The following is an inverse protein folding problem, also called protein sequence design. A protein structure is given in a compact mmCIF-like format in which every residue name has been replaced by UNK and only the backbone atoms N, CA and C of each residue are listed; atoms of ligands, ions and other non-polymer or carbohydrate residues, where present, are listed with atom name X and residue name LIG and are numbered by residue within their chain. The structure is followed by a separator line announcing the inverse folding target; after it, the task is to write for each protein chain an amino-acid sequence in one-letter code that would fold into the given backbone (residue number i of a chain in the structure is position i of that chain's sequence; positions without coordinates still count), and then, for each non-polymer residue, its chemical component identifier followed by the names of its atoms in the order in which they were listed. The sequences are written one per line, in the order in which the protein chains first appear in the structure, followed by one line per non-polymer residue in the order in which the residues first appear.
data_IF_558107471970
#
_entry.id   IF_558107471970
#
_cell.length_a   1.000
_cell.length_b   1.000
_cell.length_c   1.000
_cell.angle_alpha   90.00
_cell.angle_beta   90.00
_cell.angle_gamma   90.00
#
_symmetry.space_group_name_H-M   'P 1'
#
loop_
_entity.id
_entity.type
_entity.pdbx_description
1 polymer ?
#
# COMPACT_ATOMS: atom_id res chain seq x y z
N UNK A 1 48.30 -8.03 -37.90
CA UNK A 1 47.59 -8.30 -39.10
C UNK A 1 47.96 -9.96 -39.41
N UNK A 2 46.99 -10.45 -40.01
CA UNK A 2 46.94 -11.88 -40.76
C UNK A 2 46.85 -12.89 -39.60
N UNK A 3 46.53 -14.42 -39.67
CA UNK A 3 45.55 -15.06 -39.89
C UNK A 3 45.79 -16.18 -40.07
N UNK A 4 45.63 -17.33 -39.36
CA UNK A 4 46.18 -18.60 -39.71
C UNK A 4 44.42 -19.39 -39.54
N UNK A 5 44.29 -20.03 -40.78
CA UNK A 5 43.55 -21.05 -41.21
C UNK A 5 43.27 -22.23 -41.38
N UNK A 6 42.79 -22.95 -40.88
CA UNK A 6 42.48 -24.33 -40.85
C UNK A 6 41.17 -24.59 -40.12
N UNK A 7 39.82 -25.42 -40.34
CA UNK A 7 39.94 -26.30 -41.88
C UNK A 7 38.42 -26.32 -41.83
N UNK A 8 38.10 -26.66 -43.04
CA UNK A 8 36.82 -27.03 -44.06
C UNK A 8 36.81 -28.56 -43.61
N UNK A 9 35.27 -28.90 -43.21
CA UNK A 9 34.67 -30.01 -43.11
C UNK A 9 32.97 -29.65 -43.54
N UNK A 10 32.88 -29.80 -45.10
CA UNK A 10 31.85 -29.48 -45.63
C UNK A 10 30.97 -31.23 -45.83
N UNK A 11 29.94 -30.97 -45.01
CA UNK A 11 28.70 -32.10 -45.09
C UNK A 11 27.47 -31.39 -45.56
N UNK A 12 27.21 -32.31 -47.19
CA UNK A 12 25.95 -31.37 -48.27
C UNK A 12 24.88 -32.66 -47.24
N UNK A 13 23.88 -32.88 -46.57
CA UNK A 13 22.63 -33.61 -46.94
C UNK A 13 21.52 -32.71 -47.45
N UNK A 14 21.28 -33.35 -48.00
CA UNK A 14 19.72 -32.37 -48.18
C UNK A 14 18.56 -33.40 -48.08
N UNK A 15 17.91 -32.49 -47.00
CA UNK A 15 16.32 -33.14 -46.53
C UNK A 15 15.85 -32.29 -46.22
N UNK A 16 14.30 -32.03 -46.71
CA UNK A 16 13.32 -30.84 -46.33
C UNK A 16 12.76 -31.48 -45.32
N UNK A 17 13.47 -30.51 -44.12
CA UNK A 17 12.59 -30.87 -42.83
C UNK A 17 12.02 -29.18 -42.23
N UNK A 18 10.67 -29.64 -41.91
CA UNK A 18 9.95 -28.24 -41.69
C UNK A 18 11.10 -27.89 -40.29
N UNK A 19 11.31 -26.65 -40.08
CA UNK A 19 11.75 -25.75 -39.17
C UNK A 19 10.77 -25.56 -37.50
N UNK A 20 11.23 -26.62 -36.68
CA UNK A 20 10.58 -26.69 -35.36
C UNK A 20 11.89 -25.85 -34.48
N UNK A 21 11.66 -24.76 -34.92
CA UNK A 21 12.83 -23.46 -34.01
C UNK A 21 11.95 -22.69 -33.77
N UNK A 22 11.02 -22.46 -32.96
CA UNK A 22 10.28 -21.71 -32.28
C UNK A 22 10.34 -22.12 -31.18
N UNK A 23 11.54 -22.16 -30.03
CA UNK A 23 11.57 -22.50 -28.70
C UNK A 23 10.88 -20.93 -28.40
N UNK A 24 9.67 -21.05 -28.28
CA UNK A 24 8.84 -19.82 -27.24
C UNK A 24 9.52 -19.52 -25.97
N UNK A 25 10.60 -18.82 -25.83
CA UNK A 25 11.13 -18.07 -24.58
C UNK A 25 10.21 -18.49 -23.96
N UNK A 26 10.24 -19.37 -22.53
CA UNK A 26 9.01 -19.48 -21.63
C UNK A 26 8.63 -17.93 -20.84
N UNK A 27 7.33 -17.40 -21.18
CA UNK A 27 7.13 -16.66 -20.64
C UNK A 27 6.96 -16.53 -19.26
N UNK A 28 7.42 -16.11 -18.51
CA UNK A 28 7.67 -16.04 -17.24
C UNK A 28 6.53 -16.19 -16.25
N UNK A 29 5.88 -17.20 -16.41
CA UNK A 29 4.82 -16.90 -15.36
C UNK A 29 4.19 -16.02 -13.68
N UNK A 30 4.70 -15.14 -14.36
CA UNK A 30 4.56 -13.80 -13.22
C UNK A 30 3.12 -14.12 -12.33
N UNK A 31 3.20 -14.81 -11.04
CA UNK A 31 2.14 -14.85 -10.24
C UNK A 31 1.73 -13.45 -10.27
N UNK A 32 0.16 -13.91 -10.04
CA UNK A 32 -1.26 -13.25 -9.33
C UNK A 32 -0.86 -12.96 -7.99
N UNK A 33 -0.61 -11.76 -7.25
CA UNK A 33 -0.90 -11.12 -6.22
C UNK A 33 -2.48 -11.35 -5.53
N UNK A 34 -2.59 -12.63 -4.74
CA UNK A 34 -3.83 -12.61 -4.19
C UNK A 34 -4.18 -12.08 -2.54
N UNK A 35 -5.55 -11.56 -2.37
CA UNK A 35 -5.97 -11.40 -1.13
C UNK A 35 -6.02 -12.54 -0.55
N UNK A 36 -5.52 -13.44 1.08
CA UNK A 36 -6.09 -14.37 1.21
C UNK A 36 -7.13 -14.93 1.23
N UNK A 37 -7.92 -15.77 0.77
CA UNK A 37 -9.12 -16.29 1.51
C UNK A 37 -8.77 -16.71 2.96
N UNK A 38 -9.78 -16.48 3.24
CA UNK A 38 -9.50 -16.44 4.37
C UNK A 38 -10.12 -17.70 5.09
N UNK A 39 -10.58 -18.83 4.82
CA UNK A 39 -10.45 -20.40 5.25
C UNK A 39 -9.82 -21.20 4.95
N UNK A 40 -8.79 -21.15 5.07
CA UNK A 40 -7.27 -21.99 4.92
C UNK A 40 -6.22 -21.98 6.44
N UNK A 41 -6.68 -22.62 6.91
CA UNK A 41 -6.07 -23.48 8.21
C UNK A 41 -4.06 -23.60 7.70
N UNK A 42 -3.77 -23.26 6.75
CA UNK A 42 -2.55 -23.48 6.35
C UNK A 42 -2.08 -21.90 6.76
N UNK A 43 -3.01 -21.04 6.56
CA UNK A 43 -2.18 -19.27 6.81
C UNK A 43 -2.04 -19.19 8.53
N UNK A 44 -2.79 -19.95 9.09
CA UNK A 44 -2.71 -19.88 10.84
C UNK A 44 -1.55 -20.06 11.31
N UNK A 45 -0.61 -21.33 10.78
CA UNK A 45 0.37 -21.53 10.86
C UNK A 45 1.56 -20.54 10.68
N UNK A 46 1.35 -19.70 8.94
CA UNK A 46 2.62 -19.07 8.97
C UNK A 46 2.35 -17.66 9.74
N UNK A 47 1.15 -17.17 10.14
CA UNK A 47 0.94 -15.96 11.04
C UNK A 47 1.33 -16.08 12.40
N UNK A 48 0.73 -17.41 13.03
CA UNK A 48 1.67 -18.00 14.02
C UNK A 48 3.69 -17.70 14.00
N UNK A 49 3.78 -18.25 13.03
CA UNK A 49 5.34 -18.12 13.33
C UNK A 49 5.98 -16.18 13.12
N UNK A 50 4.97 -15.23 12.32
CA UNK A 50 5.19 -14.12 12.37
C UNK A 50 4.86 -13.37 13.37
N UNK A 51 4.31 -13.86 14.39
CA UNK A 51 4.27 -13.12 15.86
C UNK A 51 4.02 -11.48 15.58
N UNK A 52 2.99 -11.55 15.09
CA UNK A 52 2.97 -9.75 14.53
C UNK A 52 2.31 -9.46 16.09
N UNK A 53 2.74 -7.75 16.38
CA UNK A 53 2.55 -7.39 17.55
C UNK A 53 0.74 -6.76 18.07
N UNK A 54 0.23 -6.94 16.50
CA UNK A 54 -1.42 -7.11 16.64
C UNK A 54 -1.85 -7.38 15.85
N UNK A 55 -2.74 -7.90 15.18
CA UNK A 55 -3.67 -8.15 14.02
C UNK A 55 -4.82 -7.01 13.66
N UNK A 56 -4.72 -6.49 12.70
CA UNK A 56 -6.05 -5.45 12.33
C UNK A 56 -6.66 -6.06 10.87
N UNK A 57 -7.91 -6.35 11.25
CA UNK A 57 -8.91 -6.89 10.62
C UNK A 57 -9.61 -6.12 9.54
N UNK A 58 -10.40 -6.01 8.35
CA UNK A 58 -10.53 -5.01 7.45
C UNK A 58 -11.74 -5.54 7.11
N UNK A 59 -12.89 -5.67 7.27
CA UNK A 59 -13.81 -6.25 7.00
C UNK A 59 -14.82 -5.81 5.45
N UNK A 60 -15.76 -6.25 4.93
CA UNK A 60 -16.03 -5.70 3.19
C UNK A 60 -16.57 -4.33 3.74
N UNK A 61 -17.33 -4.27 4.68
CA UNK A 61 -17.98 -3.21 5.05
C UNK A 61 -17.09 -1.99 5.46
N UNK A 62 -15.86 -2.34 5.34
CA UNK A 62 -14.81 -1.66 5.73
C UNK A 62 -14.45 -1.09 7.83
N UNK A 63 -15.50 -2.07 8.06
CA UNK A 63 -15.13 -2.13 9.36
C UNK A 63 -13.84 -2.44 10.19
N UNK A 64 -13.03 -2.07 11.05
CA UNK A 64 -11.56 -2.48 11.68
C UNK A 64 -12.06 -3.25 12.79
N UNK A 65 -11.88 -4.37 13.01
CA UNK A 65 -11.58 -5.04 14.31
C UNK A 65 -10.41 -5.76 14.72
N UNK A 66 -9.40 -5.97 16.13
CA UNK A 66 -8.57 -5.66 16.74
C UNK A 66 -8.42 -6.96 16.60
N UNK A 67 -7.08 -8.38 16.60
CA UNK A 67 -6.77 -9.19 17.09
C UNK A 67 -5.89 -8.92 17.76
N UNK A 68 -6.53 -9.85 19.15
CA UNK A 68 -5.27 -9.93 20.25
C UNK A 68 -4.27 -11.01 19.56
N UNK A 69 -2.84 -10.39 19.71
CA UNK A 69 -1.88 -11.17 19.06
C UNK A 69 -0.65 -11.53 20.79
N UNK A 70 0.29 -12.37 20.46
CA UNK A 70 1.09 -12.09 21.76
C UNK A 70 2.07 -13.42 21.77
N UNK A 71 2.69 -13.73 22.76
CA UNK A 71 3.64 -14.33 23.18
C UNK A 71 2.95 -16.32 23.31
N UNK A 72 1.45 -15.96 23.91
CA UNK A 72 0.46 -17.25 23.92
C UNK A 72 -0.39 -17.23 22.89
N UNK A 73 -0.23 -17.03 21.54
CA UNK A 73 -1.51 -16.38 20.49
C UNK A 73 -0.80 -17.60 19.79
N UNK A 74 -2.25 -18.47 19.95
CA UNK A 74 -1.87 -20.02 18.81
C UNK A 74 -2.25 -20.09 18.03
N UNK A 75 -2.24 -18.58 16.91
CA UNK A 75 -2.33 -18.82 15.79
C UNK A 75 -3.91 -17.94 15.21
N UNK A 76 -4.68 -18.55 16.18
CA UNK A 76 -6.49 -17.82 15.76
C UNK A 76 -6.63 -16.63 15.36
N UNK A 77 -6.56 -16.30 13.77
CA UNK A 77 -7.03 -15.11 13.39
C UNK A 77 -8.43 -14.75 13.29
N UNK A 78 -9.25 -15.76 13.74
CA UNK A 78 -10.55 -15.10 13.80
C UNK A 78 -10.65 -13.59 14.96
N UNK A 79 -10.97 -12.34 14.17
CA UNK A 79 -11.93 -11.59 15.07
C UNK A 79 -12.62 -11.56 16.16
N UNK A 80 -11.35 -11.92 17.43
CA UNK A 80 -12.23 -12.30 18.75
C UNK A 80 -13.49 -11.22 19.51
N UNK A 81 -12.80 -10.05 19.03
CA UNK A 81 -14.08 -8.84 18.99
C UNK A 81 -14.95 -8.84 17.59
N UNK A 82 -15.98 -8.53 18.30
CA UNK A 82 -16.89 -8.01 17.03
C UNK A 82 -17.05 -5.94 17.22
N UNK A 83 -16.36 -5.75 18.17
CA UNK A 83 -16.15 -4.61 17.98
C UNK A 83 -15.63 -3.62 17.36
N UNK A 84 -16.29 -2.98 16.38
CA UNK A 84 -15.77 -1.85 15.68
C UNK A 84 -14.87 -0.64 16.22
N UNK A 85 -13.29 -0.30 15.43
CA UNK A 85 -12.80 0.35 16.39
C UNK A 85 -12.82 1.60 15.24
N UNK A 86 -13.49 2.93 15.80
CA UNK A 86 -12.98 4.22 15.17
C UNK A 86 -11.61 4.55 14.66
N UNK A 87 -11.58 4.84 14.02
CA UNK A 87 -10.14 5.68 13.22
C UNK A 87 -9.32 5.98 13.69
N UNK A 88 -10.14 7.01 14.58
CA UNK A 88 -9.52 7.75 15.62
C UNK A 88 -8.60 7.10 16.96
N UNK A 89 -9.45 6.18 16.86
CA UNK A 89 -9.00 5.64 18.21
C UNK A 89 -8.19 4.54 18.01
N UNK A 90 -8.05 4.22 16.65
CA UNK A 90 -6.91 2.88 16.25
C UNK A 90 -5.50 2.77 16.59
N UNK A 91 -4.86 3.80 16.79
CA UNK A 91 -3.95 3.71 17.17
C UNK A 91 -3.30 3.36 18.48
N UNK A 92 -4.11 3.94 19.17
CA UNK A 92 -4.38 3.98 20.65
C UNK A 92 -5.34 2.25 20.81
N UNK A 93 -5.65 2.08 20.98
CA UNK A 93 -6.00 0.60 20.40
C UNK A 93 -5.43 -0.18 20.32
N UNK A 94 -4.67 -0.47 18.96
CA UNK A 94 -3.44 -1.10 19.19
C UNK A 94 -2.45 -1.21 19.81
N UNK A 95 -1.79 -0.24 20.43
CA UNK A 95 -0.98 0.29 21.20
C UNK A 95 -0.89 -0.80 22.31
N UNK A 96 -2.34 -0.34 23.16
CA UNK A 96 -2.88 -1.37 24.21
C UNK A 96 -3.28 -2.40 23.90
N UNK A 97 -3.48 -3.28 22.87
CA UNK A 97 -3.20 -4.52 22.29
C UNK A 97 -1.90 -5.45 22.59
N UNK A 98 -0.84 -4.33 22.02
CA UNK A 98 0.37 -4.69 22.25
C UNK A 98 0.91 -4.86 23.83
N UNK A 99 0.33 -3.66 24.57
CA UNK A 99 0.80 -4.32 25.74
C UNK A 99 0.45 -4.62 26.79
N UNK A 100 -1.17 -5.29 26.52
CA UNK A 100 -2.11 -6.19 27.16
C UNK A 100 -1.29 -7.58 26.33
N UNK A 101 -0.77 -8.20 25.43
CA UNK A 101 -0.33 -9.07 24.93
C UNK A 101 0.81 -9.82 25.85
N UNK A 102 1.60 -8.52 26.16
CA UNK A 102 2.78 -9.13 26.99
C UNK A 102 3.98 -9.60 25.85
N UNK A 103 4.82 -9.82 26.83
CA UNK A 103 6.51 -9.99 25.43
C UNK A 103 7.43 -8.77 25.37
N UNK A 104 8.65 -8.95 24.25
CA UNK A 104 9.74 -7.93 24.65
C UNK A 104 9.62 -6.74 24.41
N UNK A 105 7.96 -6.53 23.60
CA UNK A 105 7.52 -4.99 22.78
C UNK A 105 6.27 -4.30 23.87
N UNK A 106 5.83 -5.13 24.80
CA UNK A 106 4.95 -4.60 25.69
C UNK A 106 5.21 -3.00 26.27
N UNK A 107 6.61 -3.13 26.77
CA UNK A 107 7.15 -1.88 27.54
C UNK A 107 7.21 -0.73 26.05
N UNK A 108 7.99 -0.63 24.92
CA UNK A 108 7.72 -0.01 23.85
C UNK A 108 6.30 0.51 23.46
N UNK A 109 4.96 -0.55 23.80
CA UNK A 109 4.02 0.02 23.36
C UNK A 109 3.51 0.73 24.47
N UNK A 110 3.67 0.63 25.81
CA UNK A 110 3.25 1.68 26.96
C UNK A 110 3.67 2.68 27.07
N UNK A 111 4.93 2.89 26.55
CA UNK A 111 5.65 4.88 26.37
C UNK A 111 4.83 5.05 25.10
N UNK A 112 4.60 4.20 24.25
CA UNK A 112 4.15 4.91 22.70
C UNK A 112 2.65 5.25 23.10
N UNK A 113 1.88 4.55 23.97
CA UNK A 113 0.53 5.06 24.62
C UNK A 113 0.53 6.16 25.07
N UNK A 114 1.43 5.96 26.51
CA UNK A 114 1.41 7.25 27.28
C UNK A 114 2.67 8.87 26.54
N UNK A 115 2.86 8.58 25.45
CA UNK A 115 3.07 9.71 24.24
C UNK A 115 2.28 10.20 24.06
N UNK A 116 1.54 9.31 23.23
CA UNK A 116 0.07 9.39 22.48
C UNK A 116 -1.23 10.46 23.06
N UNK A 117 -0.86 9.81 24.12
CA UNK A 117 -2.32 10.50 25.55
C UNK A 117 -1.53 11.98 25.73
N UNK A 118 -0.19 12.27 25.50
CA UNK A 118 0.25 13.96 26.73
C UNK A 118 -0.24 14.55 24.83
N UNK A 119 0.23 13.82 23.72
CA UNK A 119 0.27 14.42 22.43
C UNK A 119 -2.05 15.23 22.32
N UNK A 120 -2.39 14.01 22.54
CA UNK A 120 -3.84 14.64 22.28
C UNK A 120 -4.19 15.51 23.58
N UNK A 121 -3.71 15.22 24.84
CA UNK A 121 -4.33 16.42 26.02
C UNK A 121 -3.24 17.59 25.26
N UNK A 122 -2.11 17.80 24.91
CA UNK A 122 -1.66 18.89 24.37
C UNK A 122 -2.93 19.56 23.34
N UNK A 123 -2.76 18.83 22.68
CA UNK A 123 -3.61 19.12 21.22
C UNK A 123 -5.06 19.76 21.59
N UNK A 124 -5.77 19.30 22.51
CA UNK A 124 -6.91 20.12 23.32
C UNK A 124 -6.91 20.68 23.53
N UNK A 125 -5.82 21.32 24.39
CA UNK A 125 -5.03 22.73 25.04
C UNK A 125 -5.35 23.92 24.16
N UNK A 126 -4.41 23.39 23.23
CA UNK A 126 -4.10 24.24 22.33
C UNK A 126 -5.38 24.81 21.28
N UNK A 127 -6.35 23.84 21.35
CA UNK A 127 -7.62 24.05 20.58
C UNK A 127 -8.63 24.88 21.65
N UNK A 128 -8.24 24.60 22.75
CA UNK A 128 -9.23 25.60 23.81
C UNK A 128 -8.96 26.78 24.15
N UNK A 129 -7.32 26.58 24.19
CA UNK A 129 -6.69 28.57 23.93
C UNK A 129 -6.79 29.27 22.45
N UNK A 130 -7.17 28.51 21.42
CA UNK A 130 -7.88 29.00 20.68
C UNK A 130 -8.94 29.67 20.51
N UNK A 131 -10.05 28.66 20.80
CA UNK A 131 -11.44 29.14 21.22
C UNK A 131 -11.42 30.49 21.97
N UNK A 132 -10.84 30.45 22.87
CA UNK A 132 -11.00 31.21 24.16
C UNK A 132 -9.82 32.38 23.40
N UNK A 133 -9.64 32.96 22.47
CA UNK A 133 -8.78 33.93 21.30
C UNK A 133 -9.29 34.32 20.50
N UNK A 134 -10.35 33.25 19.92
CA UNK A 134 -11.51 33.38 18.91
C UNK A 134 -12.72 33.86 19.02
N UNK A 135 -12.86 33.82 19.97
CA UNK A 135 -14.57 34.27 20.70
C UNK A 135 -14.31 36.12 21.20
N UNK A 136 -12.87 36.33 20.91
CA UNK A 136 -12.58 37.74 21.07
C UNK A 136 -12.29 38.63 19.65
N UNK A 137 -12.71 37.85 18.41
CA UNK A 137 -12.60 38.43 17.54
C UNK A 137 -12.95 37.32 16.43
N UNK A 138 -14.41 37.89 15.90
CA UNK A 138 -15.29 38.14 15.11
C UNK A 138 -15.08 36.15 13.82
N UNK A 139 -16.72 35.78 14.21
CA UNK A 139 -17.33 34.75 13.47
C UNK A 139 -16.52 34.15 12.31
N UNK A 140 -15.98 32.94 12.47
CA UNK A 140 -16.08 31.96 11.45
C UNK A 140 -15.90 30.26 11.66
N UNK A 141 -16.27 29.89 11.28
CA UNK A 141 -16.72 28.42 11.78
C UNK A 141 -15.85 27.60 10.22
N UNK A 142 -14.96 27.78 11.01
CA UNK A 142 -13.52 26.26 9.96
C UNK A 142 -12.69 25.43 10.94
N UNK A 143 -13.78 23.95 10.82
CA UNK A 143 -12.84 22.87 12.03
C UNK A 143 -11.34 22.43 11.70
N UNK A 144 -10.36 22.93 12.51
CA UNK A 144 -9.29 22.82 12.37
C UNK A 144 -8.53 21.55 12.53
N UNK A 145 -9.22 20.16 12.08
CA UNK A 145 -8.74 18.72 12.27
C UNK A 145 -7.95 17.99 11.07
N UNK A 146 -8.62 18.43 9.82
CA UNK A 146 -8.38 17.40 8.50
C UNK A 146 -6.57 18.31 8.40
N UNK A 147 -5.99 17.39 9.40
CA UNK A 147 -4.29 17.02 8.67
C UNK A 147 -3.90 16.40 7.40
N UNK A 148 -3.17 17.05 6.52
CA UNK A 148 -2.89 16.70 5.37
C UNK A 148 -2.79 14.95 5.15
N UNK A 149 -3.47 14.32 4.22
CA UNK A 149 -3.75 13.04 4.55
C UNK A 149 -1.95 12.53 4.26
N UNK A 150 -1.97 11.68 5.40
CA UNK A 150 -0.34 10.79 4.73
C UNK A 150 0.17 10.01 3.85
N UNK A 151 1.34 10.13 3.72
CA UNK A 151 1.60 8.79 2.57
C UNK A 151 2.17 7.37 2.72
N UNK A 152 1.57 6.64 1.64
CA UNK A 152 1.96 5.20 2.17
C UNK A 152 3.36 4.66 1.44
N UNK A 153 4.84 4.77 1.28
CA UNK A 153 5.26 4.16 0.56
C UNK A 153 5.31 2.76 0.42
N UNK A 154 4.54 1.70 -0.67
CA UNK A 154 5.25 0.61 -1.12
C UNK A 154 6.71 0.16 -1.29
N UNK A 155 7.44 -1.41 -0.50
CA UNK A 155 8.12 -1.26 -0.96
C UNK A 155 8.42 -2.85 -1.29
N UNK A 156 9.25 -3.97 -1.77
CA UNK A 156 9.11 -5.48 -1.86
C UNK A 156 8.10 -6.23 -0.79
N UNK A 157 7.51 -7.26 -1.29
CA UNK A 157 6.74 -8.05 -0.69
C UNK A 157 8.32 -8.70 0.04
N UNK A 158 8.15 -9.07 1.31
CA UNK A 158 8.84 -9.76 1.98
C UNK A 158 8.51 -11.13 2.82
N UNK A 159 9.16 -12.33 3.30
CA UNK A 159 8.70 -13.03 3.59
C UNK A 159 8.28 -12.30 4.95
N UNK A 160 7.07 -12.76 5.67
CA UNK A 160 6.03 -12.43 6.63
C UNK A 160 7.39 -12.76 8.04
N UNK A 161 7.60 -14.08 8.24
CA UNK A 161 9.52 -14.24 8.66
C UNK A 161 9.92 -13.09 9.17
N UNK A 162 10.34 -11.84 8.55
CA UNK A 162 11.02 -11.09 8.25
C UNK A 162 10.67 -9.54 8.38
N UNK A 163 9.77 -9.31 8.91
CA UNK A 163 9.12 -8.41 8.91
C UNK A 163 9.12 -7.69 10.62
N UNK A 164 9.57 -6.65 10.54
CA UNK A 164 10.22 -5.97 11.98
C UNK A 164 8.59 -5.93 12.84
N UNK A 165 9.02 -6.86 14.47
CA UNK A 165 7.57 -7.17 15.04
C UNK A 165 6.84 -6.23 15.72
N UNK A 166 6.94 -4.77 15.57
CA UNK A 166 6.15 -3.85 16.19
C UNK A 166 4.67 -3.52 15.14
N UNK A 167 5.29 -3.81 13.66
CA UNK A 167 4.08 -3.69 12.73
C UNK A 167 3.02 -4.34 13.34
N UNK A 168 1.13 -3.95 13.42
CA UNK A 168 0.37 -4.34 13.03
C UNK A 168 0.55 -4.78 11.56
N UNK A 169 0.20 -6.54 11.58
CA UNK A 169 -0.31 -6.82 10.70
C UNK A 169 -1.67 -6.98 10.21
N UNK A 170 -1.85 -5.95 8.62
CA UNK A 170 -2.86 -5.75 8.26
C UNK A 170 -3.89 -6.83 7.28
N UNK A 171 -5.29 -7.67 7.94
CA UNK A 171 -5.67 -8.20 6.72
C UNK A 171 -6.85 -7.78 6.59
N UNK A 172 -7.14 -8.30 5.07
CA UNK A 172 -8.52 -7.31 4.43
C UNK A 172 -9.16 -8.68 3.72
N UNK A 173 -10.62 -8.35 3.47
CA UNK A 173 -11.18 -9.25 2.55
C UNK A 173 -10.29 -8.90 1.09
N UNK A 174 -10.73 -9.21 0.01
CA UNK A 174 -10.79 -8.62 -1.13
C UNK A 174 -11.54 -7.98 -1.42
N UNK A 175 -13.08 -7.73 -1.23
CA UNK A 175 -13.96 -6.01 -1.01
C UNK A 175 -13.97 -5.65 -0.35
N UNK A 176 -13.24 -5.82 0.40
CA UNK A 176 -12.95 -4.38 1.71
C UNK A 176 -12.56 -3.35 1.23
N UNK A 177 -12.88 -1.89 1.52
CA UNK A 177 -12.31 -1.13 0.80
C UNK A 177 -11.41 -0.41 1.14
N UNK A 178 -10.36 -0.21 -0.21
CA UNK A 178 -9.11 0.38 0.01
C UNK A 178 -8.36 1.36 0.89
N UNK A 179 -9.75 2.51 0.62
CA UNK A 179 -9.58 3.53 2.05
C UNK A 179 -9.53 3.18 3.38
N UNK A 180 -9.90 2.35 3.69
CA UNK A 180 -10.41 1.13 4.97
C UNK A 180 -8.26 1.13 5.23
N UNK A 181 -7.98 0.20 4.54
CA UNK A 181 -6.53 -0.39 4.10
C UNK A 181 -5.46 0.77 4.64
N UNK A 182 -5.66 1.97 3.64
CA UNK A 182 -4.58 3.35 3.43
C UNK A 182 -4.85 3.86 4.82
N UNK A 183 -6.42 3.96 4.87
CA UNK A 183 -6.17 4.62 6.76
C UNK A 183 -5.64 4.24 7.88
N UNK A 184 -6.10 2.65 8.27
CA UNK A 184 -5.55 1.98 9.17
C UNK A 184 -4.01 1.93 9.29
N UNK A 185 -3.38 1.88 7.80
CA UNK A 185 -2.51 1.81 7.68
C UNK A 185 -1.22 3.21 8.52
N UNK A 186 -2.15 4.34 8.02
CA UNK A 186 -1.99 5.79 8.12
C UNK A 186 -1.36 6.17 9.67
N UNK A 187 -2.37 5.56 10.00
CA UNK A 187 -2.51 5.42 11.92
C UNK A 187 -1.73 4.56 12.52
N UNK A 188 -1.45 3.68 12.14
CA UNK A 188 -0.63 2.34 13.04
C UNK A 188 0.84 2.26 12.33
N UNK A 189 1.17 2.60 11.54
CA UNK A 189 2.06 1.67 10.64
C UNK A 189 1.55 0.38 9.81
N UNK A 190 2.04 -0.59 10.12
CA UNK A 190 2.15 -1.60 9.51
C UNK A 190 2.27 -2.36 8.19
N UNK A 191 2.46 -3.28 7.98
CA UNK A 191 2.33 -4.49 6.56
C UNK A 191 1.09 -4.94 6.24
N UNK A 192 0.94 -5.35 5.22
CA UNK A 192 -0.33 -5.79 4.12
C UNK A 192 0.32 -7.45 4.07
N UNK A 193 -0.65 -8.18 4.48
CA UNK A 193 -0.83 -9.65 4.47
C UNK A 193 -1.12 -9.84 2.97
N UNK A 194 -0.65 -10.75 1.82
CA UNK A 194 -1.18 -11.02 0.83
C UNK A 194 -0.67 -11.94 0.88
N UNK A 195 -1.56 -13.00 -0.22
CA UNK A 195 -1.29 -14.36 -0.81
C UNK A 195 -0.19 -14.00 -2.21
N UNK A 196 0.46 -14.96 -2.10
CA UNK A 196 1.67 -14.81 -2.99
C UNK A 196 2.24 -16.35 -3.44
N UNK A 197 1.79 -16.78 -4.63
CA UNK A 197 2.45 -18.08 -4.98
C UNK A 197 1.46 -19.55 -3.67
N UNK A 198 0.57 -19.06 -3.22
CA UNK A 198 -0.05 -20.15 -2.22
C UNK A 198 0.54 -19.94 -0.64
N UNK A 199 1.54 -18.83 -0.57
CA UNK A 199 2.28 -18.55 0.78
C UNK A 199 1.90 -17.15 1.15
N UNK A 200 2.03 -16.94 2.46
CA UNK A 200 1.31 -15.64 3.22
C UNK A 200 2.84 -14.86 2.80
N UNK A 201 2.89 -13.65 2.30
CA UNK A 201 3.69 -12.40 1.98
C UNK A 201 3.23 -11.37 2.94
N UNK A 202 3.96 -10.46 3.27
CA UNK A 202 3.78 -9.10 3.45
C UNK A 202 4.39 -8.12 2.40
N UNK A 203 3.18 -7.45 2.01
CA UNK A 203 3.44 -6.19 1.59
C UNK A 203 3.95 -5.20 1.94
N UNK A 204 4.98 -5.19 2.50
CA UNK A 204 5.27 -3.53 3.38
C UNK A 204 5.22 -2.64 2.51
N UNK A 205 4.50 -1.97 3.23
CA UNK A 205 3.87 -0.72 2.87
C UNK A 205 4.31 0.51 3.66
N UNK A 206 5.51 0.58 3.52
CA UNK A 206 6.40 1.53 4.22
C UNK A 206 5.66 3.37 5.04
N UNK A 207 5.54 3.71 5.78
CA UNK A 207 5.30 5.38 6.11
C UNK A 207 5.96 6.42 5.28
N UNK A 208 5.86 7.20 4.47
CA UNK A 208 6.70 8.08 4.53
C UNK A 208 6.28 9.25 5.25
N UNK A 209 6.11 9.34 6.39
CA UNK A 209 5.71 9.82 7.27
C UNK A 209 5.51 11.52 7.54
N UNK A 210 6.90 11.50 7.00
CA UNK A 210 7.31 13.23 6.33
C UNK A 210 8.04 12.62 5.06
N UNK A 211 7.37 12.64 4.13
CA UNK A 211 7.67 13.11 2.99
C UNK A 211 8.24 15.07 2.84
N UNK A 212 9.63 15.24 4.04
CA UNK A 212 10.00 16.61 3.92
C UNK A 212 9.27 17.42 3.11
N UNK A 213 8.34 18.23 3.37
CA UNK A 213 7.42 19.17 2.54
C UNK A 213 8.41 20.11 1.31
N UNK A 214 9.77 19.96 1.67
CA UNK A 214 10.59 20.14 0.60
C UNK A 214 10.12 19.37 -0.61
N UNK A 215 10.24 18.58 -0.92
CA UNK A 215 9.48 18.43 -2.30
C UNK A 215 8.14 19.01 -3.11
N UNK A 216 7.77 19.37 -2.30
CA UNK A 216 6.56 20.52 -2.93
C UNK A 216 7.02 21.51 -3.34
N UNK A 217 8.69 21.57 -3.36
CA UNK A 217 9.09 23.08 -3.78
C UNK A 217 9.34 23.32 -5.36
N UNK A 218 9.43 21.72 -5.96
CA UNK A 218 10.02 21.36 -7.74
C UNK A 218 10.35 20.33 -8.09
N UNK A 219 8.85 19.14 -8.36
CA UNK A 219 9.59 18.29 -9.03
C UNK A 219 8.02 17.52 -9.78
N UNK A 220 7.91 17.44 -10.48
CA UNK A 220 6.58 16.64 -11.31
C UNK A 220 6.36 14.91 -10.07
N UNK A 221 5.14 14.55 -10.00
CA UNK A 221 4.96 13.25 -9.92
C UNK A 221 3.78 13.07 -10.48
N UNK A 222 3.62 11.44 -9.91
CA UNK A 222 2.74 10.68 -10.67
C UNK A 222 1.90 10.13 -9.85
N UNK A 223 0.23 10.22 -10.33
CA UNK A 223 -0.67 9.72 -9.57
C UNK A 223 -1.12 8.19 -10.25
N UNK A 224 -1.53 7.19 -9.77
CA UNK A 224 -1.67 5.92 -10.46
C UNK A 224 -3.13 5.56 -9.56
N UNK A 225 -4.53 5.21 -10.46
CA UNK A 225 -5.56 4.90 -9.92
C UNK A 225 -6.29 4.24 -10.53
N UNK A 226 -7.37 3.79 -10.71
CA UNK A 226 -8.28 3.00 -11.65
C UNK A 226 -9.62 3.34 -11.87
N UNK A 227 -10.21 2.91 -12.63
CA UNK A 227 -11.64 3.07 -12.91
C UNK A 227 -12.05 2.04 -14.01
N UNK A 228 -13.51 2.38 -14.54
CA UNK A 228 -13.73 1.07 -15.77
C UNK A 228 -13.21 1.36 -16.97
N UNK A 229 -12.60 2.32 -17.39
CA UNK A 229 -11.72 2.39 -18.37
C UNK A 229 -10.43 1.80 -18.45
N UNK A 230 -9.85 1.66 -17.30
CA UNK A 230 -8.08 1.44 -16.95
C UNK A 230 -7.55 1.50 -15.64
N UNK A 231 -6.15 1.27 -16.09
CA UNK A 231 -5.31 2.52 -14.97
C UNK A 231 -4.92 3.88 -15.50
N UNK A 232 -5.18 4.65 -14.69
CA UNK A 232 -4.71 6.15 -15.19
C UNK A 232 -2.97 6.40 -14.51
N UNK A 233 -2.35 6.56 -15.09
CA UNK A 233 -1.13 7.01 -15.30
C UNK A 233 -1.50 8.95 -15.03
N UNK A 234 -1.35 9.66 -13.79
CA UNK A 234 -1.45 11.02 -13.67
C UNK A 234 -0.57 12.01 -13.55
N UNK A 235 0.49 12.83 -14.61
CA UNK A 235 1.30 13.51 -14.47
C UNK A 235 0.87 14.62 -13.68
N UNK A 236 1.40 15.07 -12.21
CA UNK A 236 1.03 16.01 -11.40
C UNK A 236 2.94 17.41 -11.27
N UNK A 237 2.31 18.85 -11.70
CA UNK A 237 1.15 19.27 -11.61
C UNK A 237 0.39 19.30 -13.29
N UNK A 238 1.36 18.76 -14.32
CA UNK A 238 0.97 18.99 -15.54
C UNK A 238 -0.83 18.55 -15.90
N UNK A 239 -0.99 17.49 -15.22
CA UNK A 239 -2.34 17.15 -15.62
C UNK A 239 -2.78 16.34 -16.98
N UNK A 240 -1.38 15.94 -17.16
CA UNK A 240 -1.11 14.78 -18.65
C UNK A 240 -1.63 13.83 -17.95
N UNK A 241 -2.38 12.82 -18.71
CA UNK A 241 -3.19 11.53 -18.01
C UNK A 241 -3.02 10.67 -19.43
N UNK A 242 -2.22 9.49 -19.29
CA UNK A 242 -2.15 8.57 -19.79
C UNK A 242 -2.88 7.27 -19.35
N UNK A 243 -4.06 7.04 -20.18
CA UNK A 243 -5.10 5.56 -19.52
C UNK A 243 -4.08 3.77 -20.34
N UNK A 244 -3.88 3.31 -19.52
CA UNK A 244 -3.62 1.88 -19.57
C UNK A 244 -4.27 0.75 -19.68
N UNK A 245 -5.23 0.79 -20.54
CA UNK A 245 -6.52 -0.46 -20.92
C UNK A 245 -6.51 -0.95 -20.19
N UNK A 246 -7.40 -1.91 -19.58
CA UNK A 246 -7.20 -2.99 -18.96
C UNK A 246 -7.08 -4.25 -20.22
N UNK A 247 -6.61 -5.50 -19.54
CA UNK A 247 -6.59 -6.57 -20.47
C UNK A 247 -7.40 -7.22 -19.99
N UNK A 248 -8.85 -7.70 -20.06
CA UNK A 248 -9.99 -8.41 -19.81
C UNK A 248 -9.75 -7.89 -18.50
N UNK A 249 -9.86 -8.47 -17.59
CA UNK A 249 -10.00 -8.48 -16.33
C UNK A 249 -8.66 -8.12 -14.99
N UNK A 250 -7.61 -8.29 -16.15
CA UNK A 250 -6.20 -7.37 -15.27
C UNK A 250 -5.61 -6.22 -15.88
N UNK A 251 -4.69 -6.11 -15.18
CA UNK A 251 -4.08 -4.45 -15.74
C UNK A 251 -3.09 -4.81 -16.72
N UNK A 252 -2.86 -4.79 -17.88
CA UNK A 252 -1.68 -4.97 -19.26
C UNK A 252 -0.32 -4.06 -18.63
N UNK A 253 0.36 -5.32 -17.98
CA UNK A 253 1.49 -5.01 -17.23
C UNK A 253 2.41 -4.36 -18.66
N UNK A 254 2.80 -4.85 -19.36
CA UNK A 254 3.57 -4.92 -20.43
C UNK A 254 3.13 -3.12 -21.29
N UNK A 255 1.70 -3.00 -21.32
CA UNK A 255 1.23 -2.09 -22.02
C UNK A 255 1.62 -0.70 -20.76
N UNK A 256 1.86 -0.82 -19.22
CA UNK A 256 2.02 -0.20 -18.33
C UNK A 256 3.61 0.28 -18.36
N UNK A 257 4.34 -0.71 -18.90
CA UNK A 257 5.36 -0.26 -18.91
C UNK A 257 5.85 0.28 -19.70
N UNK A 258 5.40 0.35 -20.79
CA UNK A 258 5.53 1.09 -21.97
C UNK A 258 4.97 2.60 -21.75
N UNK A 259 3.87 2.74 -21.29
CA UNK A 259 3.51 4.40 -20.68
C UNK A 259 4.17 4.77 -19.83
N UNK A 260 4.68 4.12 -18.51
CA UNK A 260 5.50 4.57 -17.63
C UNK A 260 7.27 5.36 -18.09
N UNK A 261 7.70 4.77 -19.23
CA UNK A 261 8.81 4.80 -20.06
C UNK A 261 8.19 6.00 -20.94
N UNK A 262 7.34 6.11 -21.65
CA UNK A 262 6.70 7.38 -22.13
C UNK A 262 6.98 8.71 -21.67
N UNK A 263 6.25 8.56 -20.59
CA UNK A 263 6.39 9.79 -19.14
C UNK A 263 7.62 10.53 -19.02
N UNK A 264 8.82 9.42 -19.60
CA UNK A 264 9.77 10.14 -18.78
C UNK A 264 9.81 10.56 -16.75
N UNK A 265 9.32 9.66 -16.17
CA UNK A 265 9.54 9.78 -15.06
C UNK A 265 9.74 8.92 -14.20
N UNK A 266 11.04 8.27 -14.38
CA UNK A 266 11.78 7.23 -13.64
C UNK A 266 12.40 7.72 -12.10
N UNK A 267 12.68 8.89 -11.91
CA UNK A 267 12.98 9.14 -10.51
C UNK A 267 11.89 10.14 -9.43
N UNK A 268 10.54 10.14 -10.73
CA UNK A 268 9.42 10.74 -10.12
C UNK A 268 8.24 9.89 -8.76
N UNK A 269 8.05 10.52 -8.12
CA UNK A 269 7.30 10.15 -6.90
C UNK A 269 6.06 9.64 -7.80
N UNK A 270 5.42 8.49 -6.69
CA UNK A 270 4.50 7.37 -7.52
C UNK A 270 3.60 7.53 -6.17
N UNK A 271 2.21 8.25 -6.32
CA UNK A 271 1.64 8.33 -5.32
C UNK A 271 -0.14 7.34 -6.44
N UNK A 272 -0.20 6.01 -5.63
CA UNK A 272 -1.44 5.01 -5.94
C UNK A 272 -2.32 5.47 -4.88
N UNK A 273 -3.27 6.70 -5.63
CA UNK A 273 -4.71 7.14 -4.79
C UNK A 273 -5.86 6.32 -5.04
N UNK A 274 -5.76 5.50 -3.50
CA UNK A 274 -7.36 4.69 -3.24
C UNK A 274 -8.52 5.60 -3.09
N UNK A 275 -9.81 5.70 -4.02
CA UNK A 275 -11.50 5.95 -4.12
C UNK A 275 -12.05 5.07 -3.17
N UNK A 276 -12.88 5.65 -3.20
CA UNK A 276 -13.93 4.72 -1.95
C UNK A 276 -14.37 3.18 -3.04
N UNK A 277 -14.70 3.66 -4.34
CA UNK A 277 -14.81 2.38 -5.24
C UNK A 277 -13.69 1.22 -5.31
N UNK A 278 -12.36 1.95 -4.97
CA UNK A 278 -11.00 1.20 -4.62
C UNK A 278 -10.96 -0.34 -3.82
N UNK A 279 -11.43 -1.36 -4.73
CA UNK A 279 -11.17 -2.76 -3.09
C UNK A 279 -9.92 -2.50 -3.09
N UNK A 280 -9.47 -4.15 -1.89
CA UNK A 280 -8.33 -4.39 -1.53
C UNK A 280 -7.62 -4.68 -2.33
N UNK A 281 -8.68 -5.99 -3.41
CA UNK A 281 -7.55 -6.30 -4.09
C UNK A 281 -7.32 -5.90 -5.30
N UNK A 282 -8.03 -4.55 -6.07
CA UNK A 282 -7.96 -3.70 -6.74
C UNK A 282 -6.50 -2.92 -6.13
N UNK A 283 -6.17 -2.67 -5.16
CA UNK A 283 -5.01 -1.88 -4.78
C UNK A 283 -3.90 -2.70 -4.63
N UNK A 284 -4.10 -4.04 -4.53
CA UNK A 284 -2.93 -5.41 -4.58
C UNK A 284 -2.49 -5.34 -5.78
N UNK A 285 -3.76 -5.67 -6.44
CA UNK A 285 -3.28 -5.46 -8.31
C UNK A 285 -2.92 -4.75 -8.74
N UNK A 286 -3.05 -3.67 -8.49
CA UNK A 286 -2.40 -2.11 -8.67
C UNK A 286 -0.61 -2.31 -8.71
N UNK A 287 -0.46 -2.68 -7.06
CA UNK A 287 0.92 -2.55 -6.55
C UNK A 287 1.69 -3.70 -7.41
N UNK A 288 1.26 -4.85 -7.34
CA UNK A 288 1.73 -5.80 -7.88
C UNK A 288 2.03 -5.26 -9.68
N UNK A 289 1.49 -4.80 -10.22
CA UNK A 289 0.99 -4.28 -11.83
C UNK A 289 2.80 -3.36 -11.59
N UNK A 290 2.70 -2.67 -10.80
CA UNK A 290 3.73 -1.71 -10.72
C UNK A 290 5.29 -2.27 -9.93
N UNK A 291 5.23 -2.62 -9.04
CA UNK A 291 6.15 -3.62 -9.33
C UNK A 291 6.70 -4.72 -10.13
N UNK A 292 5.98 -5.22 -10.60
CA UNK A 292 6.06 -6.27 -11.99
C UNK A 292 6.70 -5.26 -13.07
N UNK A 293 6.13 -4.12 -13.24
CA UNK A 293 6.95 -3.27 -14.47
C UNK A 293 7.93 -2.63 -13.89
N UNK A 294 8.73 -3.11 -12.97
CA UNK A 294 9.83 -2.33 -12.54
C UNK A 294 10.16 -0.98 -11.53
N UNK A 295 8.30 -0.99 -11.46
CA UNK A 295 7.98 0.77 -11.38
C UNK A 295 7.93 1.32 -9.57
N UNK A 296 8.83 1.54 -8.87
CA UNK A 296 8.84 1.60 -7.23
C UNK A 296 10.04 2.94 -6.92
N UNK A 297 9.68 3.20 -5.64
CA UNK A 297 8.55 3.24 -4.91
C UNK A 297 7.86 3.87 -5.19
N UNK A 298 6.22 3.30 -4.74
CA UNK A 298 4.73 4.02 -4.98
C UNK A 298 4.37 3.88 -3.28
N UNK A 299 3.88 5.52 -3.00
CA UNK A 299 2.93 5.36 -1.92
C UNK A 299 1.52 5.46 -1.78
N UNK A 300 0.56 4.77 -1.38
CA UNK A 300 -0.57 4.26 -1.04
C UNK A 300 -1.46 5.88 -0.37
N UNK A 301 -2.26 6.45 -1.44
CA UNK A 301 -3.02 7.87 -0.27
C UNK A 301 -4.09 7.32 -0.72
N UNK A 302 -5.23 7.79 0.27
CA UNK A 302 -6.29 7.89 0.80
C UNK A 302 -6.88 9.00 -0.60
N UNK A 303 -7.25 8.63 -1.70
CA UNK A 303 -7.81 9.75 -2.45
C UNK A 303 -9.20 10.40 -1.85
N UNK A 304 -9.59 12.29 -2.90
CA UNK A 304 -10.69 12.56 -2.56
C UNK A 304 -12.00 11.30 -3.39
N UNK A 305 -12.95 11.70 -2.12
CA UNK A 305 -14.29 10.55 -2.63
C UNK A 305 -14.47 11.22 -4.05
N UNK A 306 -14.39 12.46 -4.05
CA UNK A 306 -15.11 13.58 -5.11
C UNK A 306 -14.32 14.32 -6.30
N UNK A 307 -14.52 14.32 -7.37
CA UNK A 307 -14.36 15.10 -8.80
C UNK A 307 -13.77 16.89 -8.00
N UNK A 308 -14.99 16.85 -7.57
CA UNK A 308 -14.85 18.89 -6.47
C UNK A 308 -13.68 18.69 -5.36
N UNK A 309 -13.57 17.57 -4.94
CA UNK A 309 -12.31 17.88 -3.58
C UNK A 309 -11.16 17.09 -4.27
N UNK A 310 -11.25 16.51 -5.22
CA UNK A 310 -10.08 16.42 -5.88
C UNK A 310 -9.33 17.87 -6.67
N UNK A 311 -10.45 18.45 -7.40
CA UNK A 311 -9.97 19.97 -8.16
C UNK A 311 -9.49 21.16 -6.72
N UNK A 312 -10.46 20.90 -5.54
CA UNK A 312 -9.75 21.86 -4.14
C UNK A 312 -8.33 21.21 -3.76
N UNK A 313 -8.26 19.60 -3.84
CA UNK A 313 -7.15 19.25 -3.31
C UNK A 313 -5.40 19.64 -4.57
N UNK A 314 -6.13 19.54 -5.72
CA UNK A 314 -4.85 20.16 -6.85
C UNK A 314 -4.98 21.36 -7.04
N UNK A 315 -5.71 22.51 -6.75
CA UNK A 315 -5.99 23.88 -6.48
C UNK A 315 -4.65 24.54 -5.25
N UNK A 316 -4.79 23.67 -3.69
CA UNK A 316 -4.09 23.78 -2.87
C UNK A 316 -2.50 23.15 -3.17
N UNK A 317 -2.77 22.26 -4.06
CA UNK A 317 -1.13 21.78 -4.09
C UNK A 317 -0.61 22.26 -5.20
N UNK A 318 -1.04 23.22 -6.14
CA UNK A 318 -0.56 24.61 -6.80
C UNK A 318 -0.01 25.58 -6.31
N UNK A 319 -0.97 25.61 -5.46
CA UNK A 319 -0.86 27.38 -4.77
C UNK A 319 0.19 27.19 -3.39
N UNK A 320 0.96 26.20 -3.03
CA UNK A 320 2.06 25.88 -1.91
C UNK A 320 3.19 25.60 -2.78
#
# INVERSE_FOLDING_TARGET
MRAVLAGLVVAIGCGDAPSSDDQAKPTAVIARLDLPALDESARVLVLANAKPAALLWIAPNGNITIGKTGPTWDGDITPTSRETVEIGALRRTVLHAIADAGGPRAEAARLGFLALDRDIALAGRRASSRIATRDLVMGGNSDPMLAAPGRLASTEAVELAKVDRLAPLVIATPSAPATAIARAMQHTGGVLAVDHLGKLAALTVAFERERDRSVAGTGSWLEVFTDATGLHLVVQPAGTVVIVPWAGAAIDRAALRIAYRRLDLQTAPIDVVVRDDTTAQTLVDILAALAAAEIRPAAVVAGPSTAEERKTQLAAARAG
#
